data_IF_867839529216
#
_entry.id   IF_867839529216
#
_cell.length_a   1.000
_cell.length_b   1.000
_cell.length_c   1.000
_cell.angle_alpha   90.00
_cell.angle_beta   90.00
_cell.angle_gamma   90.00
#
_symmetry.space_group_name_H-M   'P 1'
#
loop_
_entity.id
_entity.type
_entity.pdbx_description
1 polymer ?
#
# COMPACT_ATOMS: atom_id res chain seq x y z
N UNK A 1 -2.71 -9.68 -13.87
CA UNK A 1 -2.92 -11.05 -13.16
C UNK A 1 -3.43 -11.30 -12.02
N UNK A 2 -2.88 -10.67 -10.73
CA UNK A 2 -3.00 -11.01 -9.28
C UNK A 2 -4.66 -10.53 -9.16
N UNK A 3 -4.97 -9.42 -9.48
CA UNK A 3 -6.63 -8.79 -9.39
C UNK A 3 -7.44 -10.07 -10.25
N UNK A 4 -6.98 -10.98 -11.00
CA UNK A 4 -7.99 -11.70 -11.94
C UNK A 4 -7.50 -12.98 -10.82
N UNK A 5 -6.42 -13.31 -9.80
CA UNK A 5 -6.81 -14.18 -8.65
C UNK A 5 -7.58 -14.23 -8.08
N UNK A 6 -7.59 -12.63 -7.19
CA UNK A 6 -8.77 -12.16 -6.16
C UNK A 6 -10.34 -12.45 -6.63
N UNK A 7 -10.50 -11.99 -7.77
CA UNK A 7 -11.85 -12.18 -8.44
C UNK A 7 -12.26 -13.53 -8.85
N UNK A 8 -11.26 -14.74 -8.99
CA UNK A 8 -11.09 -15.89 -9.67
C UNK A 8 -11.52 -16.40 -8.51
N UNK A 9 -11.34 -16.14 -7.08
CA UNK A 9 -11.53 -16.67 -5.69
C UNK A 9 -12.55 -16.79 -5.65
N UNK A 10 -13.39 -15.03 -5.98
CA UNK A 10 -14.82 -14.85 -5.67
C UNK A 10 -16.12 -15.89 -6.55
N UNK A 11 -15.45 -16.01 -7.91
CA UNK A 11 -15.72 -16.34 -8.78
C UNK A 11 -16.35 -17.82 -8.24
N UNK A 12 -14.91 -18.81 -7.61
CA UNK A 12 -14.78 -20.40 -7.72
C UNK A 12 -15.78 -20.30 -6.53
N UNK A 13 -15.52 -19.55 -5.47
CA UNK A 13 -16.56 -19.69 -4.14
C UNK A 13 -18.46 -19.69 -4.05
N UNK A 14 -18.57 -18.49 -5.36
CA UNK A 14 -19.97 -18.28 -6.05
C UNK A 14 -20.64 -19.56 -6.61
N UNK A 15 -19.63 -21.02 -7.42
CA UNK A 15 -19.99 -21.67 -8.10
C UNK A 15 -20.06 -22.98 -7.42
N UNK A 16 -19.22 -23.04 -5.98
CA UNK A 16 -19.42 -24.08 -4.86
C UNK A 16 -20.55 -24.37 -3.96
N UNK A 17 -21.23 -23.62 -3.70
CA UNK A 17 -22.58 -23.23 -3.09
C UNK A 17 -22.12 -22.78 -1.96
N UNK A 18 -22.99 -22.02 -0.94
CA UNK A 18 -23.00 -21.77 0.37
C UNK A 18 -22.59 -22.30 1.31
N UNK A 19 -22.74 -23.66 1.15
CA UNK A 19 -22.67 -24.33 2.81
C UNK A 19 -20.86 -25.08 1.65
N UNK A 20 -20.52 -25.15 0.98
CA UNK A 20 -19.41 -25.84 1.17
C UNK A 20 -18.37 -24.67 0.68
N UNK A 21 -18.57 -23.41 0.00
CA UNK A 21 -17.99 -21.80 0.49
C UNK A 21 -17.27 -22.06 2.25
N UNK A 22 -18.67 -22.05 2.69
CA UNK A 22 -18.18 -21.75 4.59
C UNK A 22 -17.48 -22.43 4.67
N UNK A 23 -17.42 -24.02 4.35
CA UNK A 23 -16.47 -24.99 4.92
C UNK A 23 -15.02 -24.47 4.75
N UNK A 24 -15.30 -23.97 3.07
CA UNK A 24 -13.43 -23.72 2.79
C UNK A 24 -13.23 -22.12 3.24
N UNK A 25 -14.01 -21.31 3.46
CA UNK A 25 -13.61 -20.28 4.13
C UNK A 25 -13.38 -20.63 5.61
N UNK A 26 -13.48 -21.35 6.39
CA UNK A 26 -13.83 -21.81 8.05
C UNK A 26 -11.91 -22.59 7.85
N UNK A 27 -11.93 -23.13 6.55
CA UNK A 27 -10.71 -24.06 6.88
C UNK A 27 -9.37 -22.99 6.44
N UNK A 28 -9.43 -22.03 5.84
CA UNK A 28 -8.69 -20.88 5.25
C UNK A 28 -8.67 -19.41 6.83
N UNK A 29 -9.65 -20.29 7.59
CA UNK A 29 -9.98 -18.61 8.77
C UNK A 29 -8.65 -18.26 9.15
N UNK A 30 -7.65 -19.56 9.73
CA UNK A 30 -6.39 -19.22 10.76
C UNK A 30 -5.53 -17.97 9.60
N UNK A 31 -5.33 -18.71 8.23
CA UNK A 31 -4.60 -18.03 7.25
C UNK A 31 -4.91 -16.81 6.91
N UNK A 32 -6.17 -16.60 6.72
CA UNK A 32 -6.91 -14.98 6.26
C UNK A 32 -6.98 -14.05 7.61
N UNK A 33 -6.66 -14.49 8.90
CA UNK A 33 -6.33 -13.74 10.34
C UNK A 33 -4.77 -13.29 10.05
N UNK A 34 -4.16 -14.44 10.01
CA UNK A 34 -2.34 -13.85 9.98
C UNK A 34 -2.35 -13.19 8.99
N UNK A 35 -2.64 -13.07 7.45
CA UNK A 35 -2.43 -12.35 6.45
C UNK A 35 -2.54 -10.87 6.64
N UNK A 36 -4.06 -10.79 7.57
CA UNK A 36 -4.46 -9.45 8.27
C UNK A 36 -3.61 -8.80 9.03
N UNK A 37 -3.15 -9.75 9.80
CA UNK A 37 -2.87 -8.75 11.06
C UNK A 37 -0.96 -8.48 10.62
N UNK A 38 -0.67 -9.34 10.02
CA UNK A 38 0.87 -9.12 9.17
C UNK A 38 0.96 -8.06 7.41
N UNK A 39 -0.48 -7.43 7.53
CA UNK A 39 -0.52 -6.55 6.05
C UNK A 39 0.24 -5.75 5.55
N UNK A 40 0.10 -4.86 6.79
CA UNK A 40 1.50 -4.21 6.55
C UNK A 40 2.80 -4.08 6.07
N UNK A 41 3.32 -4.88 6.83
CA UNK A 41 4.58 -5.47 6.85
C UNK A 41 4.84 -5.72 5.23
N UNK A 42 4.23 -6.49 4.85
CA UNK A 42 4.70 -7.20 3.18
C UNK A 42 4.55 -5.40 2.49
N UNK A 43 4.10 -4.29 2.37
CA UNK A 43 4.41 -3.67 2.00
C UNK A 43 5.87 -2.24 2.75
N UNK A 44 6.55 -2.87 3.33
CA UNK A 44 7.36 -2.49 3.70
C UNK A 44 8.62 -2.02 3.12
N UNK A 45 8.94 -3.39 2.06
CA UNK A 45 10.13 -3.14 1.02
C UNK A 45 10.07 -2.15 0.39
N UNK A 46 8.91 -1.69 -0.49
CA UNK A 46 8.69 -0.48 -1.03
C UNK A 46 9.42 0.97 -0.76
N UNK A 47 8.87 0.83 0.57
CA UNK A 47 9.71 2.29 1.43
C UNK A 47 11.10 1.88 1.76
N UNK A 48 11.62 1.14 1.66
CA UNK A 48 12.95 1.10 2.52
C UNK A 48 13.90 1.42 0.88
N UNK A 49 13.45 1.39 -0.17
CA UNK A 49 13.80 2.09 -1.14
C UNK A 49 13.83 3.27 -1.69
N UNK A 50 12.52 3.84 -1.09
CA UNK A 50 12.22 5.51 -1.06
C UNK A 50 13.47 6.48 -1.11
N UNK A 51 14.43 6.12 -0.59
CA UNK A 51 16.12 6.83 -1.07
C UNK A 51 16.51 6.91 -2.16
N UNK A 52 16.88 5.65 -2.83
CA UNK A 52 17.43 5.56 -3.67
C UNK A 52 16.60 6.03 -5.32
N UNK A 53 14.85 6.69 -5.12
CA UNK A 53 14.66 6.92 -6.17
C UNK A 53 13.67 8.68 -6.17
N UNK A 54 14.80 8.94 -5.04
CA UNK A 54 14.54 10.34 -4.77
C UNK A 54 15.75 10.97 -4.89
N UNK A 55 16.75 10.99 -5.35
CA UNK A 55 18.23 10.81 -5.75
C UNK A 55 17.75 11.62 -7.34
N UNK A 56 18.48 12.85 -7.38
CA UNK A 56 18.47 13.39 -8.49
C UNK A 56 17.70 14.57 -8.56
N UNK A 57 16.76 15.10 -8.22
CA UNK A 57 15.64 16.09 -8.24
C UNK A 57 15.91 17.10 -7.74
N UNK A 58 15.71 17.92 -8.30
CA UNK A 58 16.12 19.86 -7.74
C UNK A 58 15.19 19.82 -6.34
N UNK A 59 15.74 20.48 -5.62
CA UNK A 59 15.11 20.86 -4.17
C UNK A 59 14.07 21.98 -4.71
N UNK A 60 13.86 22.53 -5.11
CA UNK A 60 12.70 23.86 -5.38
C UNK A 60 11.63 22.30 -6.25
N UNK A 61 12.04 21.37 -7.32
CA UNK A 61 10.73 20.40 -7.90
C UNK A 61 10.33 19.33 -6.97
N UNK A 62 11.38 19.45 -5.70
CA UNK A 62 11.04 18.29 -4.88
C UNK A 62 10.00 18.72 -3.86
N UNK A 63 9.96 19.96 -3.53
CA UNK A 63 9.00 20.86 -2.73
C UNK A 63 7.70 20.79 -2.99
N UNK A 64 7.26 21.21 -4.74
CA UNK A 64 6.79 21.25 -5.38
C UNK A 64 5.74 19.57 -5.13
N UNK A 65 6.55 18.52 -5.56
CA UNK A 65 6.15 17.51 -5.76
C UNK A 65 5.42 16.88 -4.36
N UNK A 66 6.19 17.33 -2.94
CA UNK A 66 5.43 17.06 -1.46
C UNK A 66 4.32 17.96 -1.52
N UNK A 67 3.92 18.78 -2.10
CA UNK A 67 3.09 20.15 -1.67
C UNK A 67 1.68 19.34 -2.47
N UNK A 68 2.24 19.11 -3.93
CA UNK A 68 1.24 18.03 -4.91
C UNK A 68 0.78 17.35 -3.99
N UNK A 69 1.34 16.21 -4.20
CA UNK A 69 1.30 14.45 -2.83
C UNK A 69 0.30 14.84 -1.74
N UNK A 70 1.01 15.94 -0.90
CA UNK A 70 0.25 16.18 0.50
C UNK A 70 -1.48 16.51 0.02
N UNK A 71 -1.09 17.94 -0.24
CA UNK A 71 -2.98 18.43 -1.43
C UNK A 71 -3.59 17.44 -1.63
N UNK A 72 -2.91 16.50 -2.86
CA UNK A 72 -3.30 15.80 -3.65
C UNK A 72 -4.19 14.54 -2.43
N UNK A 73 -3.16 14.34 -1.35
CA UNK A 73 -4.04 13.11 -0.67
C UNK A 73 -5.18 13.28 0.07
N UNK A 74 -5.12 15.15 0.79
CA UNK A 74 -6.15 15.47 1.10
C UNK A 74 -7.36 15.60 0.38
N UNK A 75 -7.34 16.23 -0.96
CA UNK A 75 -8.81 16.06 -1.53
C UNK A 75 -8.66 14.88 -2.62
N UNK A 76 -8.40 14.02 -2.66
CA UNK A 76 -8.49 12.61 -2.92
C UNK A 76 -9.46 12.07 -2.08
N UNK A 77 -9.22 11.96 -0.97
CA UNK A 77 -9.40 11.54 0.20
C UNK A 77 -10.45 12.34 0.69
N UNK A 78 -10.95 12.34 0.73
CA UNK A 78 -12.13 13.78 1.28
C UNK A 78 -13.24 13.44 -0.06
N UNK A 79 -12.65 13.81 -1.05
CA UNK A 79 -13.56 13.65 -2.52
C UNK A 79 -14.05 12.11 -2.33
N UNK A 80 -13.47 11.25 -2.70
CA UNK A 80 -13.99 9.41 -2.51
C UNK A 80 -14.98 9.38 -1.38
N UNK A 81 -14.69 9.97 -0.11
CA UNK A 81 -15.61 9.45 1.04
C UNK A 81 -16.77 10.49 0.68
N UNK A 82 -16.72 11.32 0.41
CA UNK A 82 -18.03 12.45 0.42
C UNK A 82 -18.52 12.10 -1.01
N UNK A 83 -17.95 11.91 -2.25
CA UNK A 83 -18.83 10.89 -3.36
C UNK A 83 -19.43 9.87 -2.91
N UNK A 84 -18.70 9.02 -2.24
CA UNK A 84 -19.32 7.66 -1.58
C UNK A 84 -20.85 7.89 -1.01
N UNK A 85 -20.74 8.90 0.01
CA UNK A 85 -21.93 9.11 0.78
C UNK A 85 -23.12 9.82 0.11
N UNK A 86 -22.44 10.51 -0.91
CA UNK A 86 -23.21 11.27 -1.66
C UNK A 86 -24.25 10.29 -2.72
N UNK A 87 -23.53 9.49 -3.00
CA UNK A 87 -23.72 8.45 -4.40
C UNK A 87 -24.83 7.37 -3.76
N UNK A 88 -24.72 7.49 -2.58
CA UNK A 88 -25.31 6.32 -1.58
C UNK A 88 -26.97 7.17 -1.10
N UNK A 89 -27.20 8.50 -0.74
CA UNK A 89 -28.13 9.17 -1.04
C UNK A 89 -28.74 9.00 -2.07
N UNK A 90 -27.87 9.70 -2.91
CA UNK A 90 -28.72 9.25 -4.30
C UNK A 90 -29.54 7.99 -4.61
N UNK A 91 -28.78 6.89 -4.10
CA UNK A 91 -29.60 5.32 -5.30
C UNK A 91 -30.73 4.91 -3.57
N UNK A 92 -30.43 5.95 -2.40
CA UNK A 92 -31.46 5.74 -1.27
C UNK A 92 -31.04 4.57 -0.91
N UNK A 93 -29.26 3.82 -1.19
CA UNK A 93 -29.42 2.34 -0.19
C UNK A 93 -29.41 2.62 1.43
N UNK A 94 -29.66 1.64 1.72
CA UNK A 94 -30.10 1.31 3.28
C UNK A 94 -28.53 1.19 4.03
N UNK A 95 -27.75 1.77 4.61
CA UNK A 95 -26.84 1.94 5.31
C UNK A 95 -27.08 0.34 6.52
N UNK A 96 -26.31 -0.36 6.10
CA UNK A 96 -26.80 -1.46 7.53
C UNK A 96 -25.31 -1.49 7.97
N UNK A 97 -25.03 -1.68 9.16
CA UNK A 97 -24.17 -1.36 10.01
C UNK A 97 -22.93 -2.67 9.40
N UNK A 98 -21.87 -2.32 8.80
CA UNK A 98 -21.05 -3.72 8.23
C UNK A 98 -20.83 -4.23 10.29
N UNK A 99 -20.28 -5.34 9.63
CA UNK A 99 -20.24 -6.28 11.27
C UNK A 99 -18.76 -5.92 11.49
N UNK A 100 -18.21 -5.69 12.67
CA UNK A 100 -17.44 -5.25 13.74
C UNK A 100 -16.06 -6.82 13.21
N UNK A 101 -15.13 -6.94 12.54
CA UNK A 101 -14.14 -7.63 12.56
C UNK A 101 -13.73 -8.28 14.27
N UNK A 102 -13.49 -9.48 14.60
CA UNK A 102 -12.50 -9.76 15.56
C UNK A 102 -11.53 -8.99 15.57
N UNK A 103 -10.76 -8.52 16.88
CA UNK A 103 -9.25 -7.82 17.08
C UNK A 103 -8.44 -9.35 17.04
N UNK A 104 -7.10 -8.58 15.82
CA UNK A 104 -6.75 -9.26 15.97
C UNK A 104 -6.05 -9.65 17.27
N UNK A 105 -4.85 -11.09 17.15
CA UNK A 105 -4.30 -11.68 18.46
C UNK A 105 -3.42 -10.82 18.87
N UNK A 106 -2.42 -10.85 20.12
CA UNK A 106 -2.12 -10.11 20.47
C UNK A 106 -0.25 -10.64 19.50
N UNK A 107 1.00 -9.49 19.85
CA UNK A 107 1.85 -10.93 19.18
C UNK A 107 2.93 -11.30 20.75
N UNK A 108 2.82 -12.76 20.11
CA UNK A 108 3.15 -13.43 21.24
C UNK A 108 4.84 -13.53 21.60
N UNK A 109 5.05 -13.60 22.69
CA UNK A 109 6.73 -13.04 23.15
C UNK A 109 7.80 -13.70 22.15
N UNK A 110 7.22 -15.21 22.12
CA UNK A 110 7.89 -16.27 21.20
C UNK A 110 8.72 -15.10 19.87
N UNK A 111 7.45 -14.32 19.19
CA UNK A 111 7.82 -13.66 17.87
C UNK A 111 9.94 -12.82 18.24
N UNK A 112 9.41 -11.77 19.35
CA UNK A 112 10.61 -11.34 19.74
C UNK A 112 12.26 -12.13 20.23
N UNK A 113 11.29 -13.64 20.37
CA UNK A 113 12.61 -14.23 21.04
C UNK A 113 13.27 -14.93 19.91
N UNK A 114 12.33 -15.47 18.62
CA UNK A 114 12.98 -15.78 18.02
C UNK A 114 13.65 -15.27 16.46
N UNK A 115 13.07 -13.87 16.61
CA UNK A 115 13.37 -12.63 15.52
C UNK A 115 15.14 -11.97 15.80
N UNK A 116 14.80 -12.04 17.53
CA UNK A 116 15.50 -11.19 18.10
C UNK A 116 17.65 -12.16 18.07
N UNK A 117 17.07 -13.96 18.36
CA UNK A 117 18.00 -14.88 18.03
C UNK A 117 18.43 -14.89 17.02
N UNK A 118 17.84 -15.10 15.27
CA UNK A 118 17.89 -14.78 14.54
C UNK A 118 19.20 -13.32 13.67
N UNK A 119 18.41 -12.20 14.25
CA UNK A 119 19.04 -10.95 13.96
C UNK A 119 20.59 -11.74 14.75
N UNK A 120 20.68 -11.51 16.04
CA UNK A 120 22.13 -11.99 16.93
C UNK A 120 22.62 -12.82 16.37
N UNK A 121 22.75 -13.99 15.81
CA UNK A 121 23.07 -14.78 14.94
C UNK A 121 23.55 -14.53 13.72
N UNK A 122 22.79 -14.30 12.53
CA UNK A 122 23.40 -13.71 11.61
C UNK A 122 24.43 -12.53 11.30
N UNK A 123 23.92 -11.32 12.53
CA UNK A 123 24.82 -10.64 12.66
C UNK A 123 26.43 -11.34 13.04
N UNK A 124 26.26 -11.73 14.20
CA UNK A 124 27.71 -13.00 14.49
C UNK A 124 28.03 -13.53 13.47
N UNK A 125 27.78 -14.05 13.22
CA UNK A 125 27.77 -14.48 11.61
C UNK A 125 28.55 -13.89 10.63
N UNK A 126 28.01 -13.25 10.47
CA UNK A 126 28.56 -11.55 9.59
C UNK A 126 29.79 -11.36 9.84
N UNK A 127 30.30 -11.31 10.80
CA UNK A 127 31.08 -10.43 12.03
C UNK A 127 32.24 -11.48 11.73
N UNK A 128 31.99 -12.75 12.01
CA UNK A 128 33.10 -14.00 12.05
C UNK A 128 33.67 -14.16 10.36
N UNK A 129 33.17 -14.39 9.35
CA UNK A 129 33.09 -14.31 7.83
C UNK A 129 32.98 -13.65 7.13
N UNK A 130 32.85 -12.19 6.90
CA UNK A 130 32.31 -11.26 6.21
C UNK A 130 32.25 -11.98 4.71
N UNK A 131 33.43 -12.33 4.04
CA UNK A 131 33.72 -13.06 3.05
C UNK A 131 33.12 -14.11 2.37
N UNK A 132 32.65 -15.25 3.45
CA UNK A 132 32.09 -16.21 3.23
C UNK A 132 29.97 -15.78 3.29
N UNK A 133 30.32 -16.03 4.96
CA UNK A 133 29.08 -16.22 5.79
C UNK A 133 28.07 -14.88 5.83
N UNK A 134 28.64 -13.47 5.48
CA UNK A 134 28.13 -12.35 5.81
C UNK A 134 27.41 -12.15 4.42
N UNK A 135 28.20 -12.29 3.23
CA UNK A 135 27.11 -12.60 2.40
C UNK A 135 25.33 -13.16 2.27
N UNK A 136 25.64 -14.27 2.39
CA UNK A 136 24.17 -15.34 2.64
C UNK A 136 23.39 -15.17 3.75
N UNK A 137 24.13 -14.38 5.46
CA UNK A 137 23.61 -13.99 6.45
C UNK A 137 22.54 -12.52 6.04
N UNK A 138 22.88 -12.02 5.13
CA UNK A 138 21.93 -10.57 4.31
C UNK A 138 20.96 -10.45 4.39
N UNK A 139 20.04 -11.84 4.28
CA UNK A 139 18.43 -12.09 4.10
C UNK A 139 17.98 -12.58 5.35
N UNK A 140 18.76 -13.61 6.50
CA UNK A 140 17.67 -13.55 7.29
C UNK A 140 18.66 -12.26 8.84
N UNK A 141 19.44 -11.88 8.26
CA UNK A 141 19.45 -10.43 9.23
C UNK A 141 18.47 -9.57 8.95
N UNK A 142 18.44 -9.07 7.88
CA UNK A 142 17.60 -8.21 7.19
C UNK A 142 15.94 -7.88 7.36
N UNK A 143 15.79 -9.16 7.25
CA UNK A 143 14.61 -10.19 7.42
C UNK A 143 13.86 -9.99 9.25
N UNK A 144 15.20 -10.30 10.07
CA UNK A 144 15.23 -10.19 11.32
C UNK A 144 14.43 -8.50 11.83
N UNK A 145 15.88 -7.82 11.19
CA UNK A 145 15.62 -6.15 11.72
C UNK A 145 14.19 -5.78 11.10
N UNK A 146 13.99 -5.97 9.88
CA UNK A 146 12.48 -5.80 9.32
C UNK A 146 11.18 -6.33 10.83
N UNK A 147 11.25 -7.39 10.97
CA UNK A 147 10.30 -7.69 11.79
C UNK A 147 10.30 -7.43 13.45
N UNK A 148 11.70 -7.12 13.32
CA UNK A 148 11.57 -7.05 14.95
C UNK A 148 11.56 -4.79 15.15
N UNK A 149 11.64 -4.44 14.15
CA UNK A 149 11.25 -3.32 13.70
C UNK A 149 9.48 -2.80 13.58
N UNK A 150 8.83 -3.70 13.38
CA UNK A 150 7.24 -4.29 12.93
C UNK A 150 6.71 -4.33 14.22
N UNK A 151 7.55 -5.13 15.01
CA UNK A 151 6.65 -5.63 16.45
C UNK A 151 6.74 -4.35 17.43
N UNK A 152 8.48 -3.70 17.29
CA UNK A 152 8.41 -2.55 18.13
C UNK A 152 8.07 -1.29 17.99
N UNK A 153 7.25 -1.18 16.21
CA UNK A 153 6.09 -0.28 15.81
C UNK A 153 5.00 -0.46 16.85
N UNK A 154 4.59 -2.07 16.63
CA UNK A 154 2.94 -1.93 17.05
C UNK A 154 3.26 -1.87 18.82
N UNK A 155 4.27 -1.94 19.34
CA UNK A 155 4.23 -1.75 21.00
C UNK A 155 4.54 -0.74 21.37
N UNK A 156 5.13 0.22 20.80
CA UNK A 156 4.92 1.86 20.86
C UNK A 156 3.59 2.07 21.37
N UNK A 157 4.02 3.11 22.41
CA UNK A 157 2.36 4.01 22.63
C UNK A 157 1.60 4.59 21.68
N UNK A 158 0.44 4.70 22.05
CA UNK A 158 -0.42 5.13 20.98
C UNK A 158 -0.15 6.64 20.18
N UNK A 159 0.32 7.18 21.40
CA UNK A 159 0.68 9.29 20.94
C UNK A 159 2.01 9.03 20.25
N UNK A 160 2.70 7.75 20.18
CA UNK A 160 3.80 7.98 19.40
C UNK A 160 3.15 7.54 17.84
N UNK A 161 2.31 6.29 17.72
CA UNK A 161 2.16 5.87 16.60
C UNK A 161 0.85 6.95 16.32
N UNK A 162 0.41 7.66 16.88
CA UNK A 162 -0.09 8.81 15.74
C UNK A 162 0.83 9.70 15.50
N UNK A 163 1.90 9.91 15.59
CA UNK A 163 2.95 10.81 14.96
C UNK A 163 3.53 9.82 13.59
N UNK A 164 4.43 8.81 13.81
CA UNK A 164 5.08 7.90 13.54
C UNK A 164 4.41 6.61 13.01
N UNK A 165 3.88 6.32 11.90
CA UNK A 165 2.95 4.93 11.98
C UNK A 165 3.92 3.76 11.95
N UNK A 166 3.19 2.72 12.65
CA UNK A 166 4.10 1.46 12.83
C UNK A 166 4.50 0.82 11.79
N UNK A 167 4.26 1.31 10.71
CA UNK A 167 4.77 0.66 9.19
C UNK A 167 6.37 1.68 8.99
N UNK A 168 6.18 3.08 9.33
CA UNK A 168 7.07 4.32 8.63
C UNK A 168 8.42 3.46 9.98
N UNK A 169 7.96 3.11 11.35
CA UNK A 169 8.84 2.21 12.10
C UNK A 169 9.77 1.26 11.27
N UNK A 170 9.16 0.78 11.03
CA UNK A 170 9.60 -0.84 10.22
C UNK A 170 10.35 -0.50 9.26
N UNK A 171 10.28 0.77 8.23
CA UNK A 171 10.75 0.68 7.19
C UNK A 171 12.11 1.97 7.48
N UNK A 172 12.26 2.58 8.96
CA UNK A 172 13.24 3.03 9.45
C UNK A 172 14.25 1.88 10.08
N UNK A 173 13.57 1.20 10.49
CA UNK A 173 14.64 -0.21 11.24
C UNK A 173 14.96 -0.93 10.38
N UNK A 174 14.42 -1.26 8.98
CA UNK A 174 14.95 -1.91 7.98
C UNK A 174 15.91 -1.22 7.31
N UNK A 175 15.93 0.24 7.07
CA UNK A 175 16.77 1.30 6.83
C UNK A 175 18.08 0.83 7.58
N UNK A 176 17.93 1.01 8.37
CA UNK A 176 19.27 0.95 9.61
C UNK A 176 20.17 -0.46 9.84
N UNK A 177 19.16 -2.07 9.67
CA UNK A 177 19.26 -2.85 9.34
C UNK A 177 20.32 -3.27 7.94
N UNK A 178 19.66 -2.56 7.30
CA UNK A 178 20.50 -3.17 5.82
C UNK A 178 21.94 -2.19 5.77
N UNK A 179 22.02 -0.17 6.75
CA UNK A 179 22.79 0.28 6.11
C UNK A 179 24.29 -0.47 7.40
N UNK A 180 23.51 -1.04 8.64
CA UNK A 180 24.20 -2.12 9.47
C UNK A 180 24.91 -2.79 8.93
N UNK A 181 24.27 -4.05 7.92
CA UNK A 181 25.00 -4.88 7.56
C UNK A 181 25.75 -4.58 6.36
N UNK A 182 25.62 -3.53 5.37
CA UNK A 182 26.27 -2.97 4.57
C UNK A 182 27.54 -2.44 5.00
N UNK A 183 27.59 -1.73 6.06
CA UNK A 183 28.99 -1.50 7.08
C UNK A 183 29.49 -2.19 7.29
N UNK A 184 29.45 -3.77 7.98
CA UNK A 184 30.20 -4.58 8.24
C UNK A 184 30.59 -5.21 6.92
N UNK A 185 29.96 -5.35 5.36
CA UNK A 185 30.35 -5.90 4.21
C UNK A 185 31.23 -5.32 3.41
N UNK A 186 31.61 -3.72 4.53
CA UNK A 186 31.85 -2.73 3.42
C UNK A 186 31.57 -2.21 2.35
N UNK A 187 30.63 -2.47 2.11
CA UNK A 187 29.50 -2.01 0.57
C UNK A 187 28.81 -0.56 0.96
N UNK A 188 28.90 0.13 0.08
CA UNK A 188 27.93 1.39 0.30
C UNK A 188 26.54 1.38 0.18
N UNK A 189 25.68 2.36 1.33
CA UNK A 189 24.54 2.39 1.38
C UNK A 189 23.36 1.66 0.03
N UNK A 190 23.70 2.22 -0.94
CA UNK A 190 22.87 1.87 -2.38
C UNK A 190 23.17 0.84 -2.47
N UNK A 191 24.48 -0.05 -2.52
CA UNK A 191 24.37 -1.68 -2.41
C UNK A 191 23.61 -2.02 -1.54
N UNK A 192 23.87 -1.82 -0.38
CA UNK A 192 22.90 -2.53 0.80
C UNK A 192 21.69 -2.54 0.58
N UNK A 193 20.97 -1.66 -0.29
CA UNK A 193 19.44 -1.41 -0.29
C UNK A 193 19.31 -2.38 -1.62
N UNK A 194 19.86 -2.24 -2.55
CA UNK A 194 20.11 -3.98 -3.28
C UNK A 194 19.92 -4.85 -2.88
N UNK A 195 20.82 -5.20 -2.10
CA UNK A 195 20.91 -6.72 -1.43
C UNK A 195 19.44 -6.88 -0.79
N UNK A 196 19.09 -5.68 0.15
CA UNK A 196 17.68 -5.74 0.62
C UNK A 196 16.43 -6.28 -0.44
N UNK A 197 16.66 -5.54 -1.29
CA UNK A 197 15.48 -5.69 -2.63
C UNK A 197 16.03 -5.61 -3.77
N UNK A 198 16.59 -6.58 -4.06
CA UNK A 198 17.21 -7.09 -5.44
C UNK A 198 16.23 -7.18 -6.73
N UNK A 199 15.05 -7.08 -6.48
CA UNK A 199 13.64 -7.47 -7.66
C UNK A 199 14.39 -7.82 -8.57
N UNK A 200 14.90 -9.07 -8.39
CA UNK A 200 15.37 -10.24 -9.52
C UNK A 200 16.25 -10.17 -10.15
N UNK A 201 17.24 -9.09 -9.70
CA UNK A 201 18.95 -8.89 -10.35
C UNK A 201 19.69 -9.60 -9.46
N UNK A 202 19.80 -10.62 -8.37
CA UNK A 202 20.82 -11.12 -7.62
C UNK A 202 20.11 -12.21 -6.95
N UNK A 203 20.92 -12.63 -5.26
CA UNK A 203 20.20 -13.19 -4.57
C UNK A 203 18.68 -12.44 -3.88
N UNK A 204 18.36 -12.95 -3.17
CA UNK A 204 16.55 -12.97 -3.03
C UNK A 204 17.20 -12.19 -1.77
N UNK A 205 16.54 -11.17 -1.79
CA UNK A 205 16.91 -10.41 -0.45
C UNK A 205 15.45 -10.18 0.68
N UNK A 206 15.47 -9.70 1.81
CA UNK A 206 14.94 -9.40 2.74
C UNK A 206 13.36 -8.99 2.06
N UNK A 207 13.50 -7.77 1.20
CA UNK A 207 12.19 -6.67 0.83
C UNK A 207 11.72 -8.18 -0.21
N UNK A 208 12.49 -8.83 -1.17
CA UNK A 208 11.78 -9.88 -2.22
C UNK A 208 10.99 -10.80 -1.45
N UNK A 209 11.42 -10.94 -0.13
CA UNK A 209 10.75 -12.28 0.62
C UNK A 209 9.27 -11.99 0.69
N UNK A 210 9.45 -10.29 1.19
CA UNK A 210 8.17 -9.65 1.83
C UNK A 210 7.24 -9.39 1.29
N UNK A 211 7.46 -9.09 -0.32
CA UNK A 211 7.22 -8.53 -1.89
C UNK A 211 6.12 -9.80 -2.20
N UNK A 212 6.94 -11.08 -1.84
CA UNK A 212 6.63 -12.44 -2.72
C UNK A 212 4.92 -12.61 -1.72
N UNK A 213 4.78 -12.59 -0.31
CA UNK A 213 3.54 -12.52 0.04
C UNK A 213 1.89 -11.84 -0.50
N UNK A 214 2.26 -10.31 -1.21
CA UNK A 214 1.69 -9.54 -1.89
C UNK A 214 0.80 -10.63 -2.68
N UNK A 215 1.04 -11.60 -3.17
CA UNK A 215 0.03 -12.46 -4.30
C UNK A 215 -0.63 -13.04 -3.49
N UNK A 216 -0.22 -13.45 -2.08
CA UNK A 216 -1.08 -14.64 -1.43
C UNK A 216 -2.03 -13.15 -0.56
N UNK A 217 -1.71 -11.88 0.14
CA UNK A 217 -2.28 -11.13 0.12
C UNK A 217 -3.47 -10.50 -0.66
N UNK A 218 -3.28 -10.95 -1.79
CA UNK A 218 -4.51 -10.23 -2.92
C UNK A 218 -5.58 -11.62 -2.94
N UNK A 219 -4.65 -12.47 -3.56
CA UNK A 219 -6.02 -13.84 -3.20
C UNK A 219 -6.91 -13.80 -1.98
N UNK A 220 -5.86 -13.42 -0.97
CA UNK A 220 -6.68 -13.77 0.31
C UNK A 220 -7.73 -12.71 0.86
N UNK A 221 -7.81 -11.61 0.17
CA UNK A 221 -8.53 -10.31 0.27
C UNK A 221 -10.34 -10.74 -0.74
N UNK A 222 -10.27 -12.05 -1.32
CA UNK A 222 -10.80 -12.31 -2.44
C UNK A 222 -12.02 -13.29 -1.53
N UNK A 223 -11.28 -13.99 -0.80
CA UNK A 223 -12.25 -14.64 -0.09
C UNK A 223 -12.75 -13.61 1.75
N UNK A 224 -12.29 -12.45 1.66
CA UNK A 224 -12.96 -11.25 2.62
C UNK A 224 -13.93 -10.87 1.47
N UNK A 225 -13.78 -10.29 0.48
CA UNK A 225 -14.83 -9.57 -0.39
C UNK A 225 -15.72 -10.73 -0.58
N UNK A 226 -15.93 -12.11 -0.76
CA UNK A 226 -17.11 -13.14 -0.65
C UNK A 226 -17.63 -13.15 0.49
N UNK A 227 -17.34 -13.10 1.79
CA UNK A 227 -17.51 -13.18 2.93
C UNK A 227 -18.65 -11.85 3.36
N UNK A 228 -18.38 -10.80 2.52
CA UNK A 228 -18.75 -9.40 2.70
C UNK A 228 -19.70 -9.12 1.56
N UNK A 229 -19.92 -10.50 0.55
CA UNK A 229 -20.83 -10.07 -1.05
C UNK A 229 -22.23 -9.54 -0.90
N UNK A 230 -23.02 -9.80 0.14
CA UNK A 230 -24.07 -9.31 -0.04
C UNK A 230 -24.24 -7.67 0.27
N UNK A 231 -23.29 -7.16 1.32
CA UNK A 231 -22.79 -5.85 1.42
C UNK A 231 -22.44 -5.34 0.04
N UNK A 232 -21.35 -6.14 -0.11
CA UNK A 232 -20.43 -5.17 -1.45
C UNK A 232 -22.07 -5.23 -2.59
N UNK A 233 -22.62 -6.13 -3.13
CA UNK A 233 -23.89 -6.00 -4.19
C UNK A 233 -24.76 -4.97 -3.89
N UNK A 234 -25.41 -4.53 -2.59
CA UNK A 234 -25.70 -3.40 -2.38
C UNK A 234 -25.15 -2.37 -2.02
N UNK A 235 -24.19 -1.90 -2.02
CA UNK A 235 -23.44 -1.18 -2.24
C UNK A 235 -22.78 -0.58 -3.52
N UNK A 236 -22.95 -1.24 -4.17
CA UNK A 236 -22.46 -1.77 -5.82
C UNK A 236 -22.30 -0.04 -6.44
N UNK A 237 -23.20 0.97 -6.22
CA UNK A 237 -23.51 1.79 -6.92
C UNK A 237 -22.53 2.72 -6.32
N UNK A 238 -22.18 2.85 -5.15
CA UNK A 238 -21.45 4.07 -4.37
C UNK A 238 -20.20 3.45 -4.24
N UNK A 239 -19.80 2.42 -4.40
CA UNK A 239 -18.69 1.68 -4.62
C UNK A 239 -17.65 1.98 -6.46
N UNK A 240 -18.67 1.72 -7.44
CA UNK A 240 -18.05 2.23 -8.62
C UNK A 240 -18.39 3.61 -8.83
N UNK A 241 -19.69 4.18 -8.36
CA UNK A 241 -19.30 5.62 -8.97
C UNK A 241 -18.15 6.21 -7.73
N UNK A 242 -18.04 5.94 -6.90
CA UNK A 242 -17.15 6.84 -6.02
C UNK A 242 -15.93 6.20 -6.36
N UNK A 243 -15.32 5.69 -6.64
CA UNK A 243 -14.14 4.82 -7.49
C UNK A 243 -13.77 5.31 -8.44
N UNK A 244 -14.70 5.18 -9.43
CA UNK A 244 -14.46 6.33 -11.15
C UNK A 244 -14.47 7.65 -11.11
N UNK A 245 -15.06 8.17 -10.02
CA UNK A 245 -15.30 9.95 -9.98
C UNK A 245 -13.93 9.96 -9.12
N UNK A 246 -13.42 9.50 -8.55
CA UNK A 246 -12.24 9.47 -7.44
C UNK A 246 -10.97 9.50 -8.84
N UNK A 247 -10.75 8.41 -9.62
CA UNK A 247 -9.72 8.26 -10.42
C UNK A 247 -9.66 9.35 -11.30
N UNK A 248 -10.61 9.74 -12.02
CA UNK A 248 -11.24 10.99 -12.56
C UNK A 248 -10.36 12.35 -11.91
N UNK A 249 -11.08 12.26 -10.47
CA UNK A 249 -10.54 13.64 -10.12
C UNK A 249 -9.16 13.60 -9.48
N UNK A 250 -8.45 12.24 -9.22
CA UNK A 250 -7.25 12.53 -9.19
C UNK A 250 -6.28 12.60 -9.95
N UNK A 251 -7.02 12.08 -11.24
CA UNK A 251 -5.71 12.49 -12.82
C UNK A 251 -5.79 14.03 -13.07
N UNK A 252 -7.10 14.44 -13.10
CA UNK A 252 -7.27 16.14 -13.53
C UNK A 252 -6.80 16.67 -11.88
N UNK A 253 -6.80 16.85 -10.90
CA UNK A 253 -6.86 17.73 -9.99
C UNK A 253 -4.91 17.70 -9.51
N UNK A 254 -4.24 16.32 -10.24
CA UNK A 254 -3.22 16.35 -10.15
C UNK A 254 -2.56 17.24 -11.13
N UNK A 255 -2.89 16.64 -12.37
CA UNK A 255 -2.72 17.85 -13.75
C UNK A 255 -2.62 19.46 -13.20
N UNK A 256 -3.66 19.53 -12.85
CA UNK A 256 -4.20 21.20 -12.77
C UNK A 256 -3.01 21.86 -11.37
N UNK A 257 -2.82 20.95 -10.53
CA UNK A 257 -1.81 21.35 -9.30
C UNK A 257 -0.76 21.28 -10.08
N UNK A 258 -0.05 20.35 -10.95
CA UNK A 258 1.09 20.66 -11.33
C UNK A 258 1.23 21.41 -12.08
N UNK A 259 0.50 21.90 -13.26
CA UNK A 259 0.80 23.02 -14.08
C UNK A 259 0.74 24.81 -13.44
N UNK A 260 -0.03 24.37 -12.24
CA UNK A 260 -0.28 25.63 -11.61
C UNK A 260 0.71 26.04 -10.19
N UNK A 261 1.67 25.05 -9.61
CA UNK A 261 2.73 25.53 -9.21
C UNK A 261 4.65 24.98 -10.29
N UNK A 262 3.82 25.23 -11.49
CA UNK A 262 4.99 24.99 -12.34
C UNK A 262 6.09 23.99 -12.10
N UNK A 263 5.09 22.81 -12.28
CA UNK A 263 6.05 21.44 -12.06
C UNK A 263 6.64 20.83 -13.30
N UNK A 264 7.82 20.90 -13.47
CA UNK A 264 8.54 20.39 -14.77
C UNK A 264 7.58 19.09 -15.80
N UNK A 265 7.54 19.33 -16.70
CA UNK A 265 6.72 18.19 -17.33
C UNK A 265 6.38 16.89 -17.52
N UNK A 266 7.62 16.49 -17.34
CA UNK A 266 8.07 15.57 -17.12
C UNK A 266 7.49 14.56 -15.73
N UNK A 267 8.06 15.55 -14.64
CA UNK A 267 7.64 15.13 -13.20
C UNK A 267 5.99 15.07 -13.03
N UNK A 268 5.43 16.16 -13.33
CA UNK A 268 3.84 16.54 -13.38
C UNK A 268 3.27 15.14 -14.10
N UNK A 269 3.71 14.95 -15.17
CA UNK A 269 3.20 13.43 -15.76
C UNK A 269 3.98 11.94 -14.92
N UNK A 270 4.59 12.01 -14.14
CA UNK A 270 4.93 11.22 -13.30
C UNK A 270 3.83 10.83 -12.06
N UNK A 271 3.41 11.88 -12.12
CA UNK A 271 2.66 12.20 -10.73
C UNK A 271 1.01 11.66 -10.65
N UNK A 272 0.99 11.88 -12.65
CA UNK A 272 -0.48 11.32 -12.55
C UNK A 272 -1.26 10.44 -12.19
N UNK A 273 -0.49 9.38 -11.95
CA UNK A 273 -0.74 7.94 -11.66
C UNK A 273 -0.55 7.85 -9.67
N UNK A 274 -0.62 9.11 -9.14
CA UNK A 274 -0.22 9.23 -8.11
C UNK A 274 -0.63 7.94 -6.96
N UNK A 275 -2.15 7.46 -7.17
CA UNK A 275 -3.09 7.16 -6.75
C UNK A 275 -3.33 5.56 -6.73
N UNK A 276 -2.74 4.98 -7.49
CA UNK A 276 -2.69 3.45 -7.55
C UNK A 276 -1.23 2.32 -7.35
N UNK A 277 -1.44 1.73 -7.31
CA UNK A 277 0.14 0.54 -6.83
C UNK A 277 1.30 1.30 -8.06
N UNK A 278 2.36 0.94 -7.58
CA UNK A 278 3.52 1.01 -8.74
C UNK A 278 3.65 -0.13 -9.27
N UNK A 279 2.95 -0.83 -8.85
CA UNK A 279 3.27 -2.11 -10.44
C UNK A 279 1.78 -1.72 -11.79
N UNK A 280 1.07 -0.60 -11.31
CA UNK A 280 0.10 -0.13 -12.36
C UNK A 280 0.47 1.19 -12.27
N UNK A 281 1.19 2.03 -11.71
CA UNK A 281 1.26 2.92 -11.81
C UNK A 281 2.69 3.47 -13.17
N UNK A 282 3.51 2.26 -12.94
CA UNK A 282 4.70 2.67 -13.83
C UNK A 282 4.11 2.22 -15.53
N UNK A 283 3.61 0.93 -15.79
CA UNK A 283 2.58 1.03 -16.88
C UNK A 283 2.15 2.46 -17.21
N UNK A 284 1.19 2.59 -16.98
CA UNK A 284 0.28 3.62 -17.07
C UNK A 284 1.44 4.95 -17.04
N UNK A 285 2.40 5.45 -16.60
CA UNK A 285 3.34 6.52 -16.39
C UNK A 285 4.42 6.52 -17.73
N UNK A 286 4.43 5.11 -18.40
CA UNK A 286 5.11 4.80 -19.49
C UNK A 286 4.32 5.27 -20.78
N UNK A 287 2.79 5.41 -20.35
CA UNK A 287 1.96 5.82 -21.24
C UNK A 287 2.02 7.14 -21.46
N UNK A 288 2.55 8.22 -20.72
CA UNK A 288 2.64 9.26 -20.90
C UNK A 288 3.99 9.81 -21.10
N UNK A 289 5.03 8.31 -21.01
CA UNK A 289 6.55 9.00 -21.24
C UNK A 289 7.23 9.54 -19.73
N UNK A 290 6.87 8.96 -18.92
CA UNK A 290 7.21 9.56 -17.80
C UNK A 290 8.24 8.86 -16.81
N UNK A 291 9.02 9.78 -16.15
CA UNK A 291 10.14 8.69 -15.91
C UNK A 291 9.85 7.29 -14.35
N UNK A 292 9.94 6.42 -14.74
CA UNK A 292 9.59 5.43 -14.14
C UNK A 292 9.91 5.15 -12.59
N UNK A 293 11.40 5.84 -12.28
CA UNK A 293 11.64 6.41 -10.83
C UNK A 293 11.01 7.01 -10.19
N UNK A 294 10.71 8.10 -10.57
CA UNK A 294 10.11 9.32 -10.22
C UNK A 294 8.21 9.07 -9.89
N UNK A 295 7.83 8.13 -10.89
CA UNK A 295 6.49 7.54 -10.84
C UNK A 295 6.30 6.95 -9.33
N UNK A 296 7.31 5.81 -9.49
CA UNK A 296 6.80 4.75 -8.09
C UNK A 296 7.25 5.61 -7.38
N UNK A 297 8.48 6.39 -6.81
CA UNK A 297 8.46 7.57 -5.46
C UNK A 297 7.62 8.05 -5.43
N UNK A 298 6.34 9.08 -6.20
CA UNK A 298 5.09 9.42 -6.13
C UNK A 298 4.28 8.65 -5.55
N UNK A 299 4.23 7.56 -6.13
CA UNK A 299 3.00 6.47 -5.54
C UNK A 299 3.49 5.95 -4.25
N UNK A 300 4.81 5.51 -3.88
CA UNK A 300 5.20 5.32 -2.65
C UNK A 300 5.33 6.62 -1.60
N UNK A 301 5.64 7.40 -1.81
CA UNK A 301 5.16 8.76 -0.92
C UNK A 301 3.97 8.59 -0.70
N UNK A 302 2.84 8.90 -1.77
CA UNK A 302 1.20 9.27 -1.90
C UNK A 302 0.80 7.90 -0.97
N UNK A 303 1.02 6.75 -0.85
CA UNK A 303 0.63 5.67 0.28
C UNK A 303 1.51 5.68 1.62
N UNK A 304 2.28 6.39 1.57
CA UNK A 304 2.66 6.59 3.20
C UNK A 304 2.15 7.95 3.73
N UNK A 305 1.91 9.31 2.70
CA UNK A 305 0.90 10.05 3.17
C UNK A 305 -0.13 9.81 3.89
N UNK A 306 -0.86 8.69 2.97
CA UNK A 306 -2.34 8.28 3.17
C UNK A 306 -2.36 7.20 4.69
N UNK A 307 -1.20 6.82 4.65
CA UNK A 307 -0.93 5.42 6.00
C UNK A 307 -0.70 6.10 7.04
N UNK A 308 0.20 7.55 7.23
CA UNK A 308 0.08 8.10 8.16
C UNK A 308 -0.84 8.58 8.88
N UNK A 309 -1.87 9.94 7.68
CA UNK A 309 -2.49 10.89 8.00
C UNK A 309 -3.57 10.16 7.20
N UNK A 310 -4.15 9.28 6.76
CA UNK A 310 -5.70 9.39 6.37
C UNK A 310 -6.74 8.45 7.56
N UNK A 311 -6.63 7.94 8.15
CA UNK A 311 -7.43 7.37 9.09
C UNK A 311 -7.22 8.56 10.32
N UNK A 312 -6.00 9.43 10.74
CA UNK A 312 -6.42 10.33 11.64
C UNK A 312 -7.40 11.36 11.36
N UNK A 313 -7.34 11.61 10.10
CA UNK A 313 -7.68 12.90 8.91
C UNK A 313 -9.12 12.71 9.02
N UNK A 314 -9.73 11.38 8.37
CA UNK A 314 -11.16 11.10 8.08
C UNK A 314 -11.55 10.76 9.64
N UNK A 315 -10.84 10.94 10.74
CA UNK A 315 -11.63 10.87 11.78
C UNK A 315 -11.79 11.86 12.38
N UNK A 316 -10.95 12.97 12.23
CA UNK A 316 -11.35 13.95 12.68
C UNK A 316 -11.62 15.35 11.90
N UNK A 317 -12.29 15.16 10.60
CA UNK A 317 -13.38 15.00 9.78
C UNK A 317 -14.71 14.69 10.17
N UNK A 318 -14.71 13.86 11.20
CA UNK A 318 -16.25 13.37 11.11
C UNK A 318 -16.45 12.46 10.70
N UNK A 319 -15.67 11.40 9.30
CA UNK A 319 -16.13 10.39 8.28
C UNK A 319 -16.30 9.35 9.22
N UNK A 320 -17.14 8.32 9.60
CA UNK A 320 -17.30 7.40 10.45
C UNK A 320 -17.42 6.33 9.57
N UNK A 321 -18.28 6.36 8.66
CA UNK A 321 -19.12 5.63 7.45
C UNK A 321 -17.65 4.42 7.25
N UNK A 322 -18.06 3.03 7.62
CA UNK A 322 -17.03 1.80 7.15
C UNK A 322 -16.40 1.85 5.74
N UNK A 323 -17.35 2.25 4.96
CA UNK A 323 -17.10 1.99 3.83
C UNK A 323 -17.41 3.14 3.05
N UNK A 324 -17.33 4.41 3.35
CA UNK A 324 -17.02 5.49 2.29
C UNK A 324 -15.07 5.84 3.35
N UNK A 325 -14.69 5.20 4.18
CA UNK A 325 -13.25 5.33 4.70
C UNK A 325 -12.58 4.27 4.17
N UNK A 326 -13.05 2.84 4.26
CA UNK A 326 -12.50 2.05 3.12
C UNK A 326 -12.36 2.33 1.48
N UNK A 327 -13.36 2.89 1.06
CA UNK A 327 -13.05 3.21 -0.30
C UNK A 327 -11.76 4.64 -0.20
N UNK A 328 -11.93 5.26 0.63
CA UNK A 328 -11.28 6.76 0.44
C UNK A 328 -9.49 6.51 0.77
N UNK A 329 -9.49 5.33 2.07
CA UNK A 329 -8.08 5.16 2.04
C UNK A 329 -7.45 4.61 0.99
N UNK A 330 -8.18 3.33 0.48
CA UNK A 330 -6.84 2.52 -0.19
C UNK A 330 -7.52 3.39 -2.08
N UNK A 331 -8.52 3.80 -2.09
CA UNK A 331 -8.72 4.41 -3.32
C UNK A 331 -7.57 6.17 -3.75
N UNK A 332 -6.81 6.16 -2.16
CA UNK A 332 -5.90 7.66 -2.38
C UNK A 332 -4.51 6.84 -2.21
N UNK A 333 -4.23 6.10 -1.39
CA UNK A 333 -3.14 4.88 -0.73
C UNK A 333 -3.08 4.10 -1.21
N UNK A 334 -3.63 3.61 -2.38
CA UNK A 334 -3.58 1.73 -2.30
C UNK A 334 -3.75 1.00 -1.00
N UNK A 335 -2.36 0.06 -1.40
CA UNK A 335 -2.26 -0.95 -0.42
C UNK A 335 -1.47 -0.55 1.16
N UNK A 336 -0.71 0.26 0.94
CA UNK A 336 -0.66 1.01 2.18
C UNK A 336 -1.28 1.13 3.29
N UNK A 337 -2.31 2.37 2.51
CA UNK A 337 -3.53 3.20 3.15
C UNK A 337 -4.42 1.92 3.82
N UNK A 338 -5.13 0.89 2.81
CA UNK A 338 -5.46 -0.51 3.01
C UNK A 338 -5.06 -0.60 4.57
N UNK A 339 -3.53 -1.41 4.77
CA UNK A 339 -3.30 -1.57 5.63
C UNK A 339 -2.91 -0.84 6.65
N UNK A 340 -2.86 0.51 6.85
CA UNK A 340 -3.07 1.47 7.71
C UNK A 340 -4.13 1.63 8.20
N UNK A 341 -6.00 1.67 7.29
CA UNK A 341 -7.06 1.39 8.12
C UNK A 341 -7.47 0.29 8.62
N UNK A 342 -6.90 -1.10 8.01
CA UNK A 342 -7.79 -2.16 8.19
C UNK A 342 -6.71 -2.68 10.06
N UNK A 343 -5.80 -2.11 9.87
CA UNK A 343 -5.01 -1.92 11.50
C UNK A 343 -5.97 -1.94 12.73
N UNK A 344 -6.95 -0.63 11.83
CA UNK A 344 -7.69 -0.66 13.33
C UNK A 344 -9.14 -0.78 13.02
N UNK A 345 -9.82 -0.61 11.64
CA UNK A 345 -10.17 -1.11 11.27
C UNK A 345 -10.87 -2.36 10.68
N UNK A 346 -10.35 -3.31 10.83
CA UNK A 346 -10.09 -4.98 10.05
C UNK A 346 -11.67 -4.92 9.44
N UNK A 347 -12.64 -4.55 9.77
CA UNK A 347 -14.10 -4.74 8.89
C UNK A 347 -13.93 -4.18 7.86
N UNK A 348 -13.25 -2.74 7.51
CA UNK A 348 -13.06 -2.34 5.73
C UNK A 348 -12.50 -2.93 5.05
N UNK A 349 -11.87 -3.85 5.19
CA UNK A 349 -11.01 -4.62 4.40
C UNK A 349 -11.56 -5.37 3.02
N UNK A 350 -13.18 -5.55 3.18
CA UNK A 350 -13.48 -5.57 1.70
C UNK A 350 -13.63 -4.61 0.97
N UNK A 351 -14.18 -3.81 1.37
CA UNK A 351 -13.82 -2.02 0.69
C UNK A 351 -13.07 -1.92 0.00
N UNK A 352 -11.71 -1.44 0.40
CA UNK A 352 -10.49 -1.65 0.45
C UNK A 352 -9.59 -2.07 -0.38
N UNK A 353 -10.62 -3.59 -0.51
CA UNK A 353 -9.85 -4.32 -1.35
C UNK A 353 -11.08 -3.96 -3.01
N UNK A 354 -11.57 -3.65 -2.65
CA UNK A 354 -12.53 -3.48 -4.25
C UNK A 354 -12.31 -2.46 -4.78
N UNK A 355 -12.13 -1.37 -3.52
CA UNK A 355 -11.65 0.26 -3.88
C UNK A 355 -10.52 0.34 -4.85
N UNK A 356 -9.31 -0.74 -4.76
CA UNK A 356 -7.81 -0.42 -4.52
C UNK A 356 -8.18 -0.78 -5.66
N UNK A 357 -8.80 -2.42 -6.21
CA UNK A 357 -9.00 -3.38 -7.29
C UNK A 357 -9.66 -2.13 -8.43
N UNK A 358 -10.68 -1.65 -8.29
CA UNK A 358 -11.42 -0.52 -9.14
C UNK A 358 -10.56 0.44 -9.81
N UNK A 359 -10.16 1.21 -8.54
CA UNK A 359 -9.06 2.38 -9.24
C UNK A 359 -7.81 2.07 -9.69
N UNK A 360 -7.74 1.06 -9.58
CA UNK A 360 -6.33 0.41 -10.24
C UNK A 360 -6.70 0.16 -11.99
N UNK A 361 -8.42 -0.61 -11.84
CA UNK A 361 -9.09 -0.80 -13.57
C UNK A 361 -9.18 0.53 -14.27
N UNK A 362 -9.73 1.08 -13.53
CA UNK A 362 -10.12 2.32 -13.95
C UNK A 362 -8.91 3.04 -14.32
N UNK A 363 -8.19 3.45 -13.43
CA UNK A 363 -7.04 4.37 -13.91
C UNK A 363 -6.17 3.56 -15.15
N UNK A 364 -6.36 2.84 -15.24
CA UNK A 364 -5.37 2.12 -16.20
C UNK A 364 -6.26 2.21 -17.66
N UNK A 365 -7.94 2.19 -17.70
CA UNK A 365 -8.43 2.41 -18.51
C UNK A 365 -8.52 3.56 -19.15
N UNK A 366 -8.71 4.54 -18.07
CA UNK A 366 -8.90 6.09 -18.28
C UNK A 366 -7.39 6.55 -19.03
N UNK A 367 -6.20 6.38 -18.56
CA UNK A 367 -4.77 6.31 -19.19
C UNK A 367 -4.66 5.81 -20.80
N UNK A 368 -5.34 4.87 -20.97
CA UNK A 368 -5.16 4.42 -22.50
C UNK A 368 -6.65 4.73 -23.15
N UNK A 369 -7.43 5.49 -22.70
CA UNK A 369 -7.49 6.58 -23.44
C UNK A 369 -7.56 7.72 -24.20
N UNK A 370 -7.50 7.80 -25.75
CA UNK A 370 -6.45 8.69 -25.87
C UNK A 370 -7.01 9.93 -25.63
N UNK A 371 -7.93 10.11 -25.91
CA UNK A 371 -8.83 11.45 -25.64
C UNK A 371 -8.29 12.36 -24.33
N UNK A 372 -8.43 11.18 -22.64
CA UNK A 372 -7.82 11.62 -21.98
C UNK A 372 -6.31 12.05 -21.55
N UNK A 373 -5.71 11.09 -22.33
CA UNK A 373 -4.47 11.30 -22.12
C UNK A 373 -3.68 12.40 -22.81
N UNK A 374 -4.53 13.05 -24.14
CA UNK A 374 -4.23 14.19 -24.58
C UNK A 374 -4.92 15.43 -23.95
N UNK A 375 -5.93 15.61 -23.35
CA UNK A 375 -6.94 16.42 -22.42
C UNK A 375 -5.37 16.81 -21.56
N UNK A 376 -4.89 15.81 -20.14
CA UNK A 376 -4.32 15.61 -19.25
C UNK A 376 -2.64 16.40 -19.75
N UNK A 377 -2.09 15.76 -20.82
CA UNK A 377 -0.76 16.01 -21.39
C UNK A 377 -1.29 18.02 -22.05
N UNK A 378 -2.12 18.17 -22.44
CA UNK A 378 -2.44 19.81 -23.04
C UNK A 378 -2.76 20.47 -21.14
N UNK A 379 -3.37 19.99 -20.10
CA UNK A 379 -3.12 20.44 -19.00
C UNK A 379 -1.69 20.72 -18.52
N UNK A 380 -1.11 20.05 -18.67
CA UNK A 380 0.34 20.11 -18.37
C UNK A 380 1.12 21.12 -19.11
N UNK A 381 0.92 21.12 -20.49
CA UNK A 381 1.79 21.31 -21.28
C UNK A 381 1.49 23.29 -21.54
#
# INVERSE_FOLDING_TARGET
>A
MLQVGMFGVVAALLVVGDKSAAAILDWFGPCLNWIAKWLPLFYVASLVTLPLNLSGIAGDQLLKIVIILCGGMVATLLFTAQTAVAIRALVKTENKEVSKAKAASPYLAAHWVAWGGLAVASLAATLADPAGLGSQMALPFNLSATLLGFLLGNAMPKAVQAVLHPVVMTALAANAGAWLHGRIMGISYAAAQKVYYSKGAGAMGAGDLLMSFLGVVIISMGFRIYQQRDTMRRHAPEILGATFLSSLFSFFSTAFAARGLGLQTDLALALIPRSVTVALALPIGAQFEAPAAITAAAVLLQGMLGANFGPSLMSALGIRDTIARGLAAAGTAGGLGTASLTSKEPEALPFCALSYSMVGIISTFLATVPAVRQVLIGIIA
#
